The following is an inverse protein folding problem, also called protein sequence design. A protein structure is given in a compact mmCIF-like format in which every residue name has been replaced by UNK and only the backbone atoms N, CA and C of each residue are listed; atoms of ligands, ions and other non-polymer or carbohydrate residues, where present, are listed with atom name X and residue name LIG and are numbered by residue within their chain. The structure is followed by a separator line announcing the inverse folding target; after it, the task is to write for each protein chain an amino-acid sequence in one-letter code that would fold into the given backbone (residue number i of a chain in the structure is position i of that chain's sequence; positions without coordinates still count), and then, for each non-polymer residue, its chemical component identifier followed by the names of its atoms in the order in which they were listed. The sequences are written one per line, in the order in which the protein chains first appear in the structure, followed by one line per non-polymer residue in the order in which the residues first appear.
data_IF_734535651418
#
_entry.id   IF_734535651418
#
_cell.length_a   1.000
_cell.length_b   1.000
_cell.length_c   1.000
_cell.angle_alpha   90.00
_cell.angle_beta   90.00
_cell.angle_gamma   90.00
#
_symmetry.space_group_name_H-M   'P 1'
#
loop_
_entity.id
_entity.type
_entity.pdbx_description
1 polymer ?
#
# COMPACT_ATOMS: atom_id res chain seq x y z
N UNK A 1 5.57 9.20 -16.36
CA UNK A 1 5.41 8.73 -15.20
C UNK A 1 3.94 8.93 -14.85
N UNK A 2 2.67 8.26 -14.47
CA UNK A 2 1.90 8.88 -14.13
C UNK A 2 1.08 8.52 -12.76
N UNK A 3 0.70 9.19 -12.08
CA UNK A 3 0.55 9.23 -10.89
C UNK A 3 -1.21 9.16 -10.39
N UNK A 4 -1.55 8.00 -9.64
CA UNK A 4 -3.40 8.09 -9.40
C UNK A 4 -3.77 9.18 -8.84
N UNK A 5 -4.64 10.05 -8.84
CA UNK A 5 -4.96 11.43 -8.20
C UNK A 5 -5.49 10.48 -6.88
N UNK A 6 -5.60 9.51 -6.26
CA UNK A 6 -6.16 8.97 -5.17
C UNK A 6 -5.47 7.70 -4.51
N UNK A 7 -4.88 8.09 -3.49
CA UNK A 7 -4.02 6.53 -2.68
C UNK A 7 -4.04 6.44 -1.62
N UNK A 8 -3.90 5.27 -1.07
CA UNK A 8 -3.71 4.74 -0.06
C UNK A 8 -2.91 5.71 1.33
N UNK A 9 -2.84 6.40 2.22
CA UNK A 9 -1.72 6.97 2.99
C UNK A 9 -1.82 5.46 4.45
N UNK A 10 -0.94 5.23 4.78
CA UNK A 10 -0.76 4.13 5.94
C UNK A 10 0.07 4.79 7.24
N UNK A 11 -0.08 6.06 7.49
CA UNK A 11 0.90 6.41 8.43
C UNK A 11 -0.37 6.11 9.85
N UNK A 12 0.42 6.04 11.13
CA UNK A 12 0.04 5.23 11.96
C UNK A 12 -0.67 4.08 11.91
N UNK A 13 -0.97 3.15 11.13
CA UNK A 13 -1.42 1.92 10.76
C UNK A 13 -0.06 0.63 10.90
N UNK A 14 -0.66 0.19 12.09
CA UNK A 14 0.13 -1.23 12.58
C UNK A 14 -0.29 -2.37 12.54
N UNK A 15 0.85 -3.93 12.48
CA UNK A 15 0.27 -5.08 12.38
C UNK A 15 -0.82 -5.44 11.05
N UNK A 16 -1.76 -5.95 11.54
CA UNK A 16 -3.15 -6.98 10.76
C UNK A 16 -3.81 -5.28 9.77
N UNK A 17 -3.80 -4.34 10.61
CA UNK A 17 -4.50 -3.40 10.58
C UNK A 17 -3.86 -2.78 8.99
N UNK A 18 -2.38 -2.80 8.81
CA UNK A 18 -2.22 -2.18 7.59
C UNK A 18 -2.39 -3.48 6.69
N UNK A 19 -2.67 -4.96 6.54
CA UNK A 19 -2.58 -5.40 5.80
C UNK A 19 -4.03 -5.52 5.19
N UNK A 20 -5.19 -5.47 6.17
CA UNK A 20 -6.52 -5.45 5.77
C UNK A 20 -6.49 -4.39 5.33
N UNK A 21 -6.56 -2.85 5.63
CA UNK A 21 -6.35 -1.67 4.65
C UNK A 21 -5.72 -1.24 3.34
N UNK A 22 -4.55 -2.21 3.14
CA UNK A 22 -4.13 -2.19 1.47
C UNK A 22 -5.28 -3.35 0.99
N UNK A 23 -5.65 -4.32 1.07
CA UNK A 23 -6.18 -5.80 0.69
C UNK A 23 -7.75 -4.65 0.45
N UNK A 24 -8.16 -3.99 1.08
CA UNK A 24 -9.31 -3.31 1.12
C UNK A 24 -9.33 -2.45 -0.27
N UNK A 25 -8.68 -1.63 0.34
CA UNK A 25 -7.92 -0.43 -0.86
C UNK A 25 -7.63 -1.32 -2.29
N UNK A 26 -7.49 -1.98 -2.23
CA UNK A 26 -7.10 -3.13 -3.96
C UNK A 26 -8.19 -3.52 -4.33
N UNK A 27 -8.60 -4.25 -2.82
CA UNK A 27 -9.91 -4.40 -3.91
C UNK A 27 -11.22 -3.32 -4.56
N UNK A 28 -11.11 -2.46 -3.74
CA UNK A 28 -11.82 -1.61 -4.35
C UNK A 28 -11.33 -0.59 -5.48
N UNK A 29 -10.09 -0.80 -5.78
CA UNK A 29 -9.82 -0.42 -7.34
C UNK A 29 -8.53 0.71 -6.47
N UNK A 30 -7.89 0.73 -5.60
CA UNK A 30 -6.63 1.75 -5.13
C UNK A 30 -5.97 1.16 -5.90
N UNK A 31 -4.28 2.25 -6.28
CA UNK A 31 -3.31 1.59 -7.03
C UNK A 31 -2.30 2.38 -6.86
N UNK A 32 -2.83 3.31 -5.67
CA UNK A 32 -1.33 3.85 -5.21
C UNK A 32 -1.41 3.56 -3.18
N UNK A 33 -0.09 3.27 -3.08
CA UNK A 33 -0.28 3.12 -1.51
C UNK A 33 1.04 4.19 -1.24
N UNK A 34 1.22 5.10 0.09
CA UNK A 34 1.74 5.48 0.63
C UNK A 34 2.13 5.04 1.96
N UNK A 35 3.67 5.08 2.21
CA UNK A 35 4.43 4.43 3.16
C UNK A 35 5.21 5.44 3.70
N UNK A 36 6.20 4.88 4.56
CA UNK A 36 7.37 5.54 4.85
C UNK A 36 8.35 4.61 5.73
N UNK A 37 9.62 4.60 5.96
CA UNK A 37 10.15 4.25 6.55
C UNK A 37 10.21 4.08 8.12
N UNK A 38 9.87 5.41 8.88
CA UNK A 38 9.54 5.67 10.08
C UNK A 38 8.25 4.95 10.46
N UNK A 39 7.17 4.65 9.81
CA UNK A 39 5.98 3.62 9.94
C UNK A 39 6.02 2.58 10.45
N UNK A 40 7.53 1.38 9.59
CA UNK A 40 7.70 0.62 10.61
C UNK A 40 6.77 -0.49 9.56
N UNK A 41 5.92 -0.70 8.37
CA UNK A 41 5.17 -0.96 8.37
C UNK A 41 5.30 -1.74 6.57
N UNK A 42 6.81 -1.55 6.09
CA UNK A 42 6.57 -1.80 4.48
C UNK A 42 6.88 -2.95 4.26
N UNK A 43 6.76 -4.08 5.39
CA UNK A 43 6.99 -5.20 5.45
C UNK A 43 5.56 -6.24 5.43
N UNK A 44 4.69 -5.13 5.83
CA UNK A 44 3.19 -5.80 5.77
C UNK A 44 2.93 -5.19 4.29
N UNK A 45 3.01 -4.28 4.22
CA UNK A 45 2.26 -3.59 2.91
C UNK A 45 2.67 -4.74 1.62
N UNK A 46 4.34 -4.96 1.92
CA UNK A 46 4.71 -5.94 0.84
C UNK A 46 4.09 -7.07 0.73
N UNK A 47 3.67 -7.53 2.20
CA UNK A 47 2.76 -9.08 2.39
C UNK A 47 1.63 -8.92 1.72
N UNK A 48 0.96 -7.95 1.74
CA UNK A 48 -0.28 -7.51 1.84
C UNK A 48 -0.74 -7.24 -0.36
N UNK A 49 0.34 -6.39 -1.10
CA UNK A 49 0.35 -6.80 -2.24
C UNK A 49 1.01 -8.44 -2.63
N UNK A 50 1.39 -8.72 -1.95
CA UNK A 50 1.93 -10.02 -2.44
C UNK A 50 0.57 -11.07 -2.57
N UNK A 51 -0.35 -11.09 -1.83
CA UNK A 51 -1.63 -11.86 -1.37
C UNK A 51 -2.59 -10.89 -2.26
N UNK A 52 -2.84 -9.86 -2.97
CA UNK A 52 -3.62 -9.15 -3.46
C UNK A 52 -3.92 -9.72 -4.91
N UNK A 53 -2.59 -10.34 -5.41
CA UNK A 53 -2.70 -10.94 -6.79
C UNK A 53 -2.71 -9.78 -7.66
N UNK A 54 -2.75 -8.31 -7.77
CA UNK A 54 -2.62 -7.19 -8.36
C UNK A 54 -1.50 -7.15 -9.21
N UNK A 55 -1.02 -7.01 -10.41
CA UNK A 55 -0.07 -6.79 -10.80
C UNK A 55 0.99 -5.80 -10.40
N UNK A 56 2.28 -5.57 -10.02
CA UNK A 56 3.50 -5.23 -9.64
C UNK A 56 3.70 -3.31 -10.48
N UNK A 57 3.12 -4.00 -11.79
CA UNK A 57 3.50 -2.92 -12.82
C UNK A 57 1.89 -2.00 -12.60
N UNK A 58 1.20 -2.43 -12.20
CA UNK A 58 -0.28 -1.22 -12.24
C UNK A 58 -0.17 -0.81 -10.85
N UNK A 59 0.72 -0.79 -9.81
CA UNK A 59 1.09 0.14 -8.33
C UNK A 59 1.90 1.08 -8.24
N UNK A 60 1.32 1.95 -7.93
CA UNK A 60 2.00 3.03 -7.82
C UNK A 60 2.53 3.00 -5.83
N UNK A 61 3.88 2.74 -5.83
CA UNK A 61 4.33 2.20 -4.55
C UNK A 61 4.92 3.81 -3.81
N UNK A 62 4.53 4.54 -3.06
CA UNK A 62 5.47 5.65 -2.51
C UNK A 62 6.24 5.24 -1.03
N UNK A 63 7.22 5.31 -1.05
CA UNK A 63 8.29 5.40 0.67
C UNK A 63 9.08 6.92 0.60
N UNK A 64 9.21 6.46 2.10
CA UNK A 64 9.91 8.66 2.41
C UNK A 64 11.09 7.88 3.83
N UNK A 65 12.37 8.33 2.98
CA UNK A 65 13.64 8.51 4.15
C UNK A 65 13.86 9.42 4.88
#
# INVERSE_FOLDING_TARGET
MNIPRFGLGTFRLKEQAVIDSVKNALDVGYRAIDTAQIYENEAAIGQAIAESGVSRQDLFLTTKI
#
